data_IF_890920478880
#
_entry.id   IF_890920478880
#
_cell.length_a   1.000
_cell.length_b   1.000
_cell.length_c   1.000
_cell.angle_alpha   90.00
_cell.angle_beta   90.00
_cell.angle_gamma   90.00
#
_symmetry.space_group_name_H-M   'P 1'
#
loop_
_entity.id
_entity.type
_entity.pdbx_description
1 polymer ?
#
# COMPACT_ATOMS: atom_id res chain seq x y z
N UNK A 1 -5.69 5.38 4.52
CA UNK A 1 -4.30 5.99 4.68
C UNK A 1 -2.85 5.21 5.20
N UNK A 2 -1.44 5.60 4.75
CA UNK A 2 -0.71 5.27 4.67
C UNK A 2 0.36 6.01 5.44
N UNK A 3 1.49 5.16 6.14
CA UNK A 3 2.20 5.46 6.50
C UNK A 3 3.63 6.83 5.45
N UNK A 4 3.36 7.66 5.62
CA UNK A 4 4.43 8.37 4.43
C UNK A 4 3.78 8.83 3.24
N UNK A 5 3.43 10.22 2.94
CA UNK A 5 3.42 10.36 0.96
C UNK A 5 4.88 9.83 0.45
N UNK A 6 4.44 9.19 -0.82
CA UNK A 6 5.36 8.78 -1.41
C UNK A 6 6.29 10.56 -2.44
N UNK A 7 7.70 10.44 -1.33
CA UNK A 7 8.52 11.60 -2.12
C UNK A 7 8.50 12.10 -3.75
N UNK A 8 8.56 13.48 -4.22
CA UNK A 8 8.43 13.90 -4.94
C UNK A 8 10.10 13.65 -5.17
N UNK A 9 10.69 12.75 -6.69
CA UNK A 9 11.68 12.15 -6.62
C UNK A 9 12.44 10.92 -6.09
N UNK A 10 11.68 10.46 -5.03
CA UNK A 10 11.67 9.16 -4.62
C UNK A 10 11.88 8.04 -5.41
N UNK A 11 13.10 6.47 -5.02
CA UNK A 11 12.61 5.64 -5.49
C UNK A 11 11.54 4.74 -4.49
N UNK A 12 10.14 4.47 -5.39
CA UNK A 12 9.16 3.63 -4.96
C UNK A 12 9.17 2.72 -3.99
N UNK A 13 10.21 1.73 -4.74
CA UNK A 13 10.96 0.56 -3.72
C UNK A 13 12.21 0.39 -4.88
N UNK A 14 13.38 -0.25 -4.23
CA UNK A 14 14.31 -0.67 -5.31
C UNK A 14 14.61 -1.81 -5.11
N UNK A 15 14.87 -1.27 -6.54
CA UNK A 15 14.89 -2.80 -7.55
C UNK A 15 16.04 -4.20 -7.01
N UNK A 16 15.40 -5.06 -6.96
CA UNK A 16 16.72 -6.27 -6.58
C UNK A 16 15.17 -7.79 -5.89
N UNK A 17 16.38 -9.05 -5.93
CA UNK A 17 15.87 -10.11 -5.12
C UNK A 17 15.18 -9.91 -3.66
N UNK A 18 13.78 -10.26 -4.32
CA UNK A 18 12.97 -10.38 -2.85
C UNK A 18 13.57 -11.37 -1.12
N UNK A 19 13.13 -10.89 -0.33
CA UNK A 19 13.74 -11.44 0.56
C UNK A 19 13.28 -13.47 0.59
N UNK A 20 14.33 -13.76 0.91
CA UNK A 20 14.40 -15.62 0.56
C UNK A 20 14.29 -16.19 1.69
N UNK A 21 15.24 -14.77 2.95
CA UNK A 21 15.39 -15.29 4.06
C UNK A 21 15.75 -13.95 5.24
N UNK A 22 15.84 -14.11 6.51
CA UNK A 22 15.91 -13.21 7.30
C UNK A 22 16.97 -12.07 6.87
N UNK A 23 18.08 -12.58 6.41
CA UNK A 23 19.10 -11.76 6.16
C UNK A 23 19.10 -10.76 5.08
N UNK A 24 18.36 -11.20 4.14
CA UNK A 24 17.83 -10.74 3.01
C UNK A 24 17.38 -9.22 3.18
N UNK A 25 16.85 -8.70 4.31
CA UNK A 25 15.99 -7.75 4.82
C UNK A 25 16.97 -7.19 6.15
N UNK A 26 17.84 -6.17 4.99
CA UNK A 26 19.24 -5.35 5.84
C UNK A 26 18.98 -3.66 6.32
N UNK A 27 18.00 -3.46 6.00
CA UNK A 27 17.22 -2.03 6.32
C UNK A 27 17.56 -1.93 7.90
N UNK A 28 16.38 -2.39 8.16
CA UNK A 28 16.42 -2.67 9.96
C UNK A 28 16.58 -3.71 10.32
N UNK A 29 17.78 -3.39 11.39
CA UNK A 29 18.20 -4.52 12.27
C UNK A 29 17.10 -5.91 12.82
N UNK A 30 17.72 -7.03 12.99
CA UNK A 30 16.67 -8.15 13.21
C UNK A 30 15.41 -8.15 12.64
N UNK A 31 15.28 -7.73 11.54
CA UNK A 31 14.05 -7.71 10.73
C UNK A 31 13.69 -9.33 10.30
N UNK A 32 12.88 -9.83 9.95
CA UNK A 32 12.87 -11.23 9.22
C UNK A 32 12.41 -11.24 8.30
N UNK A 33 12.07 -12.22 7.34
CA UNK A 33 11.60 -12.46 5.95
C UNK A 33 10.45 -13.10 5.85
N UNK A 34 9.12 -12.75 6.02
CA UNK A 34 7.74 -13.61 5.59
C UNK A 34 7.43 -13.38 3.97
N UNK A 35 6.38 -14.23 3.70
CA UNK A 35 6.09 -14.38 2.32
C UNK A 35 6.59 -13.36 1.12
N UNK A 36 7.88 -12.94 0.92
CA UNK A 36 8.68 -12.55 0.29
C UNK A 36 9.02 -11.08 0.55
N UNK A 37 8.12 -10.69 2.19
CA UNK A 37 8.57 -9.68 2.40
C UNK A 37 8.97 -8.74 3.78
N UNK A 38 9.95 -8.01 4.10
CA UNK A 38 10.74 -7.53 5.50
C UNK A 38 9.68 -6.84 6.78
N UNK A 39 9.33 -8.29 7.31
CA UNK A 39 8.79 -7.72 8.78
C UNK A 39 9.93 -7.03 9.74
N UNK A 40 9.53 -5.83 9.97
CA UNK A 40 10.52 -4.84 11.16
C UNK A 40 9.83 -5.20 12.39
N UNK A 41 10.60 -5.61 13.01
CA UNK A 41 10.35 -5.98 14.93
C UNK A 41 9.66 -5.14 15.05
N UNK A 42 8.42 -5.15 15.93
CA UNK A 42 7.63 -5.05 16.76
C UNK A 42 8.02 -4.82 18.08
N UNK A 43 8.36 -3.36 18.69
CA UNK A 43 9.02 -3.59 20.05
C UNK A 43 8.25 -4.44 21.38
N UNK A 44 6.87 -4.26 20.63
CA UNK A 44 5.75 -5.32 21.76
C UNK A 44 4.62 -5.56 20.97
N UNK A 45 5.39 -7.26 20.62
CA UNK A 45 4.05 -7.90 19.69
C UNK A 45 2.87 -7.49 20.91
N UNK A 46 1.86 -7.52 20.16
CA UNK A 46 0.32 -7.49 21.02
C UNK A 46 0.08 -8.78 21.76
N UNK A 47 0.18 -8.64 22.90
CA UNK A 47 -0.75 -9.35 24.10
C UNK A 47 -2.30 -9.30 23.54
N UNK A 48 -3.12 -10.42 23.32
CA UNK A 48 -4.08 -10.60 22.60
C UNK A 48 -4.70 -9.43 22.46
N UNK A 49 -5.63 -8.59 21.59
CA UNK A 49 -6.46 -7.54 21.79
C UNK A 49 -7.75 -8.12 21.50
N UNK A 50 -8.69 -8.08 22.44
CA UNK A 50 -10.19 -8.04 22.21
C UNK A 50 -10.38 -6.63 20.70
N UNK A 51 -10.48 -7.20 19.89
CA UNK A 51 -10.82 -6.41 18.54
C UNK A 51 -9.32 -5.68 17.85
N UNK A 52 -9.41 -5.88 16.62
CA UNK A 52 -8.15 -4.99 16.15
C UNK A 52 -7.78 -3.76 16.05
N UNK A 53 -8.99 -2.74 16.36
CA UNK A 53 -9.08 -1.59 16.58
C UNK A 53 -10.49 -0.73 17.16
N UNK A 54 -10.86 0.24 17.61
CA UNK A 54 -11.59 0.62 18.05
C UNK A 54 -13.01 0.37 17.66
N UNK A 55 -13.26 1.23 16.30
CA UNK A 55 -14.05 1.81 15.72
C UNK A 55 -14.98 0.90 15.07
N UNK A 56 -16.88 1.25 15.49
CA UNK A 56 -17.03 -0.10 14.19
C UNK A 56 -17.80 0.25 12.89
N UNK A 57 -17.39 1.22 12.44
CA UNK A 57 -17.33 1.45 10.91
C UNK A 57 -16.59 0.35 10.06
N UNK A 58 -15.56 0.35 10.65
CA UNK A 58 -15.05 -1.02 10.10
C UNK A 58 -14.79 -1.97 10.99
N UNK A 59 -14.93 -3.06 10.65
CA UNK A 59 -15.28 -4.77 10.95
C UNK A 59 -13.54 -5.19 11.15
N UNK A 60 -12.87 -6.33 11.72
CA UNK A 60 -11.89 -6.95 11.71
C UNK A 60 -11.67 -7.78 10.43
N UNK A 61 -12.56 -8.15 9.80
CA UNK A 61 -12.49 -9.02 8.44
C UNK A 61 -12.23 -7.74 7.89
N UNK A 62 -13.08 -6.78 7.71
CA UNK A 62 -12.35 -5.62 6.25
C UNK A 62 -10.84 -5.08 7.08
N UNK A 63 -10.42 -5.32 8.12
CA UNK A 63 -9.18 -4.54 7.89
C UNK A 63 -8.28 -5.24 8.02
N UNK A 64 -8.32 -6.83 8.10
CA UNK A 64 -7.45 -8.04 7.66
C UNK A 64 -7.60 -7.83 6.21
N UNK A 65 -8.94 -8.01 5.37
CA UNK A 65 -9.38 -8.09 4.13
C UNK A 65 -7.78 -6.68 3.57
N UNK A 66 -7.70 -5.79 4.08
CA UNK A 66 -7.16 -4.25 4.03
C UNK A 66 -5.51 -4.75 3.72
N UNK A 67 -5.15 -5.67 4.70
CA UNK A 67 -3.92 -5.84 5.20
C UNK A 67 -3.69 -7.20 3.82
N UNK A 68 -4.66 -8.16 3.71
CA UNK A 68 -4.33 -9.62 3.14
C UNK A 68 -3.88 -8.68 1.56
N UNK A 69 -4.91 -8.19 1.19
CA UNK A 69 -4.80 -7.58 -0.11
C UNK A 69 -3.62 -6.42 -0.54
N UNK A 70 -3.19 -5.60 0.49
CA UNK A 70 -2.19 -4.72 -0.07
C UNK A 70 -0.53 -6.01 0.13
N UNK A 71 -0.65 -6.65 1.15
CA UNK A 71 0.63 -7.72 1.34
C UNK A 71 0.97 -8.17 0.49
N UNK A 72 -0.27 -9.52 -0.19
CA UNK A 72 -0.06 -9.81 -1.13
C UNK A 72 0.04 -9.21 -2.19
N UNK A 73 -0.33 -8.28 -2.90
CA UNK A 73 -0.03 -7.42 -4.02
C UNK A 73 1.52 -7.08 -3.46
N UNK A 74 1.89 -6.31 -2.57
CA UNK A 74 3.56 -6.27 -2.14
C UNK A 74 4.18 -7.30 -2.67
N UNK A 75 3.70 -8.49 -2.35
CA UNK A 75 4.78 -10.05 -2.36
C UNK A 75 4.98 -9.99 -3.84
N UNK A 76 3.71 -10.00 -4.39
CA UNK A 76 3.64 -10.19 -6.05
C UNK A 76 4.66 -9.47 -6.53
N UNK A 77 4.79 -8.52 -6.11
CA UNK A 77 5.72 -7.00 -6.89
C UNK A 77 6.89 -7.34 -6.50
N UNK A 78 7.19 -8.02 -5.46
CA UNK A 78 8.45 -8.43 -4.86
C UNK A 78 9.06 -9.60 -5.81
N UNK A 79 8.31 -10.29 -5.85
CA UNK A 79 8.71 -11.38 -6.93
C UNK A 79 8.86 -11.45 -8.43
N UNK A 80 8.22 -10.03 -8.81
CA UNK A 80 8.46 -9.44 -9.63
C UNK A 80 7.69 -10.21 -11.05
N UNK A 81 6.20 -10.13 -10.21
CA UNK A 81 5.34 -10.91 -11.08
C UNK A 81 4.15 -9.98 -11.92
N UNK A 82 4.45 -8.54 -11.70
CA UNK A 82 3.48 -7.88 -11.99
C UNK A 82 3.49 -6.97 -13.27
N UNK A 83 2.81 -7.03 -14.06
CA UNK A 83 3.17 -6.58 -15.73
C UNK A 83 3.09 -4.62 -15.43
N UNK A 84 4.68 -4.10 -16.00
CA UNK A 84 4.50 -2.83 -16.20
C UNK A 84 3.77 -1.68 -16.94
N UNK A 85 2.66 -1.67 -17.18
CA UNK A 85 1.74 -0.88 -17.80
C UNK A 85 1.42 -1.92 -19.01
N UNK A 86 1.53 -2.18 -19.99
CA UNK A 86 1.08 -2.24 -21.80
C UNK A 86 2.42 -3.24 -22.08
N UNK A 87 3.27 -2.89 -21.78
CA UNK A 87 4.66 -3.35 -21.93
C UNK A 87 5.07 -5.00 -21.74
N UNK A 88 5.55 -6.00 -22.80
CA UNK A 88 5.58 -7.07 -22.36
C UNK A 88 6.17 -7.30 -20.59
N UNK A 89 6.81 -5.95 -20.49
CA UNK A 89 8.32 -6.37 -19.29
C UNK A 89 7.17 -6.34 -18.25
N UNK A 90 7.63 -6.84 -16.80
CA UNK A 90 7.09 -6.84 -15.61
C UNK A 90 7.68 -5.43 -15.06
N UNK A 91 7.16 -4.98 -13.74
CA UNK A 91 7.84 -4.67 -12.38
C UNK A 91 9.20 -5.38 -12.24
N UNK A 92 9.96 -4.67 -11.83
CA UNK A 92 11.35 -5.44 -11.57
C UNK A 92 11.19 -5.88 -10.39
N UNK A 93 11.79 -6.57 -9.68
CA UNK A 93 11.71 -7.26 -8.45
C UNK A 93 12.31 -6.58 -7.35
N UNK A 94 11.44 -6.70 -6.22
CA UNK A 94 11.59 -5.76 -4.96
C UNK A 94 12.60 -6.16 -4.06
N UNK A 95 14.05 -5.76 -3.70
CA UNK A 95 14.67 -6.04 -2.10
C UNK A 95 13.81 -5.32 -0.97
N UNK A 96 14.05 -5.47 0.06
CA UNK A 96 13.62 -4.68 1.07
C UNK A 96 12.09 -4.34 1.11
N UNK A 97 11.66 -5.11 0.21
CA UNK A 97 10.10 -4.59 0.25
C UNK A 97 9.28 -4.71 1.55
N UNK A 98 9.23 -3.53 2.32
CA UNK A 98 7.88 -4.06 4.22
C UNK A 98 6.95 -4.94 3.88
N UNK A 99 6.39 -5.76 4.53
CA UNK A 99 5.09 -5.91 5.14
C UNK A 99 4.46 -4.76 5.77
N UNK A 100 3.67 -4.70 5.45
CA UNK A 100 2.61 -3.54 5.94
C UNK A 100 1.64 -4.39 7.08
N UNK A 101 1.30 -3.67 8.34
CA UNK A 101 0.85 -3.57 9.39
C UNK A 101 -0.29 -2.65 9.95
N UNK A 102 -1.21 -2.84 10.45
CA UNK A 102 -2.48 -2.00 10.55
C UNK A 102 -2.44 -1.37 11.79
N UNK A 103 -2.38 0.13 11.48
CA UNK A 103 -2.63 0.91 12.13
C UNK A 103 -3.48 1.88 12.13
N UNK A 104 -4.17 2.11 14.08
CA UNK A 104 -5.31 2.37 14.44
C UNK A 104 -5.80 3.85 14.00
N UNK A 105 -4.59 4.45 14.00
CA UNK A 105 -4.37 5.63 14.37
C UNK A 105 -4.67 6.16 12.58
N UNK A 106 -4.15 5.50 11.63
CA UNK A 106 -4.56 6.12 10.20
C UNK A 106 -5.49 5.00 10.13
N UNK A 107 -6.35 4.65 10.81
CA UNK A 107 -7.63 4.18 10.71
C UNK A 107 -8.71 5.75 10.61
N UNK A 108 -8.15 6.10 12.10
CA UNK A 108 -8.95 7.12 12.45
C UNK A 108 -8.70 8.13 11.81
N UNK A 109 -7.50 8.46 11.19
CA UNK A 109 -7.23 9.67 10.07
C UNK A 109 -8.32 9.30 8.99
N UNK A 110 -8.28 8.26 8.40
CA UNK A 110 -9.51 7.74 7.11
C UNK A 110 -10.78 8.01 7.51
N UNK A 111 -11.05 7.56 8.48
CA UNK A 111 -12.81 7.41 8.67
C UNK A 111 -12.99 9.15 9.12
N UNK A 112 -12.03 9.75 9.83
CA UNK A 112 -12.75 11.02 10.06
C UNK A 112 -12.94 12.13 8.67
N UNK A 113 -12.01 11.72 8.14
CA UNK A 113 -12.00 12.27 6.22
C UNK A 113 -13.28 11.15 5.98
N UNK A 114 -13.24 10.11 5.73
CA UNK A 114 -14.43 9.83 5.28
C UNK A 114 -15.94 10.05 5.57
N UNK A 115 -15.89 10.66 6.74
CA UNK A 115 -17.04 10.83 7.09
C UNK A 115 -17.90 12.28 6.44
N UNK A 116 -16.70 12.58 6.17
CA UNK A 116 -16.86 14.51 5.14
C UNK A 116 -17.31 13.99 3.38
N UNK A 117 -17.60 12.83 3.45
CA UNK A 117 -18.33 12.22 2.28
C UNK A 117 -17.47 12.87 1.15
N UNK A 118 -16.62 13.27 1.37
CA UNK A 118 -15.88 13.56 0.23
C UNK A 118 -15.22 12.54 -1.01
N UNK A 119 -15.52 12.92 -2.37
CA UNK A 119 -15.21 11.85 -3.60
C UNK A 119 -14.28 12.44 -3.98
N UNK A 120 -13.26 13.17 -3.37
CA UNK A 120 -11.85 13.86 -3.89
C UNK A 120 -10.98 13.12 -2.57
N UNK A 121 -9.44 13.06 -2.84
CA UNK A 121 -8.87 12.84 -1.91
C UNK A 121 -8.67 14.11 -0.93
N UNK A 122 -8.04 13.79 0.28
CA UNK A 122 -7.83 15.24 1.00
C UNK A 122 -6.39 15.61 0.77
N UNK A 123 -6.06 16.95 1.12
CA UNK A 123 -5.10 17.73 1.12
C UNK A 123 -4.38 17.52 1.84
N UNK A 124 -2.91 17.19 0.65
CA UNK A 124 -1.68 17.00 1.96
C UNK A 124 -1.23 17.49 2.82
N UNK A 125 -1.88 18.90 3.44
CA UNK A 125 -1.65 19.63 4.44
C UNK A 125 -2.32 19.31 5.69
N UNK A 126 -3.70 18.21 5.01
CA UNK A 126 -4.65 18.32 6.28
C UNK A 126 -4.29 17.07 6.49
N UNK A 127 -3.40 16.12 6.27
CA UNK A 127 -2.77 14.97 6.40
C UNK A 127 -1.40 14.76 6.48
N UNK A 128 -0.61 15.43 7.47
CA UNK A 128 0.84 15.46 7.50
C UNK A 128 1.23 14.12 7.59
N UNK A 129 2.47 13.82 6.72
CA UNK A 129 3.42 12.40 6.94
C UNK A 129 2.35 11.50 6.80
N UNK A 130 0.64 11.60 6.27
CA UNK A 130 0.24 10.01 5.84
C UNK A 130 -0.18 10.37 4.39
N UNK A 131 0.04 9.09 3.61
CA UNK A 131 -0.01 9.01 2.05
C UNK A 131 -1.50 8.59 2.01
N UNK A 132 -2.20 8.77 0.93
CA UNK A 132 -3.69 8.54 0.63
C UNK A 132 -3.94 8.06 -0.85
N UNK A 133 -5.05 6.97 -0.60
CA UNK A 133 -5.86 6.15 -1.31
C UNK A 133 -7.07 6.65 -1.31
N UNK A 134 -8.31 7.05 -2.48
CA UNK A 134 -9.42 7.07 -2.15
C UNK A 134 -10.23 6.56 -3.51
N UNK A 135 -11.12 5.77 -2.94
CA UNK A 135 -12.55 5.10 -3.93
C UNK A 135 -13.46 5.72 -3.88
N UNK A 136 -14.36 5.61 -4.54
CA UNK A 136 -15.34 6.20 -5.36
C UNK A 136 -15.94 5.03 -6.37
N UNK A 137 -17.26 4.87 -6.15
CA UNK A 137 -18.26 4.10 -6.77
C UNK A 137 -19.49 4.19 -6.10
N UNK A 138 -20.29 3.12 -6.90
CA UNK A 138 -21.51 2.52 -6.50
C UNK A 138 -21.39 2.24 -4.81
N UNK A 139 -22.42 2.19 -4.29
CA UNK A 139 -22.53 2.13 -2.84
C UNK A 139 -22.62 0.61 -2.76
N UNK A 140 -21.81 -0.44 -1.91
CA UNK A 140 -21.62 -1.46 -1.55
C UNK A 140 -21.59 -1.34 0.14
N UNK A 141 -22.53 -2.40 0.11
CA UNK A 141 -22.83 -2.94 1.83
C UNK A 141 -22.27 -3.55 2.71
N UNK A 142 -21.56 -4.84 1.92
CA UNK A 142 -20.58 -4.94 2.13
C UNK A 142 -19.17 -4.39 2.59
N UNK A 143 -18.67 -4.22 3.82
CA UNK A 143 -17.35 -3.59 4.11
C UNK A 143 -16.05 -4.81 3.12
N UNK A 144 -16.30 -6.01 3.51
CA UNK A 144 -15.02 -6.49 2.99
C UNK A 144 -14.76 -6.63 0.74
N UNK A 145 -16.20 -6.78 0.42
CA UNK A 145 -16.36 -6.54 -0.89
C UNK A 145 -15.93 -5.01 -1.26
N UNK A 146 -16.58 -3.99 -0.81
CA UNK A 146 -16.24 -2.52 -0.84
C UNK A 146 -14.59 -2.45 -0.70
N UNK A 147 -13.82 -2.60 0.56
CA UNK A 147 -12.55 -2.66 0.18
C UNK A 147 -11.72 -3.70 -0.76
N UNK A 148 -12.67 -4.86 -1.26
CA UNK A 148 -11.42 -5.50 -2.52
C UNK A 148 -12.20 -4.43 -3.74
N UNK A 149 -13.23 -4.03 -4.10
CA UNK A 149 -13.45 -3.16 -5.15
C UNK A 149 -12.75 -2.16 -4.82
N UNK A 150 -12.28 -1.65 -3.78
CA UNK A 150 -11.34 -0.10 -4.06
C UNK A 150 -9.73 -0.95 -4.18
N UNK A 151 -9.27 -1.62 -3.22
CA UNK A 151 -7.60 -1.91 -3.73
C UNK A 151 -7.86 -2.36 -4.89
N UNK A 152 -8.57 -3.45 -5.73
CA UNK A 152 -8.44 -3.59 -7.00
C UNK A 152 -8.44 -2.62 -8.56
N UNK A 153 -9.47 -1.47 -7.53
CA UNK A 153 -8.97 0.10 -8.32
C UNK A 153 -7.65 0.51 -8.44
N UNK A 154 -7.11 0.80 -7.32
CA UNK A 154 -5.83 1.64 -7.15
C UNK A 154 -4.64 0.32 -7.47
N UNK A 155 -5.14 -0.86 -7.80
CA UNK A 155 -3.91 -1.96 -8.34
C UNK A 155 -4.27 -1.83 -9.87
N UNK A 156 -5.06 -1.87 -10.20
CA UNK A 156 -5.26 -2.01 -11.95
C UNK A 156 -4.98 -0.84 -12.54
N UNK A 157 -4.23 0.32 -12.04
CA UNK A 157 -4.23 1.77 -12.67
C UNK A 157 -2.84 1.11 -13.27
N UNK A 158 -1.64 0.26 -12.66
CA UNK A 158 -0.35 -0.40 -13.30
C UNK A 158 -0.64 -0.61 -14.37
N UNK A 159 -1.94 -1.51 -14.90
CA UNK A 159 -1.92 -2.02 -16.50
C UNK A 159 -2.82 -0.99 -16.94
N UNK A 160 -2.77 0.49 -16.53
CA UNK A 160 -3.13 1.54 -17.94
C UNK A 160 -2.09 2.21 -18.21
N UNK A 161 -1.38 2.24 -17.32
CA UNK A 161 -0.15 3.41 -17.35
C UNK A 161 0.68 2.29 -16.52
N UNK A 162 2.13 2.20 -17.71
CA UNK A 162 3.44 1.67 -16.77
C UNK A 162 3.80 3.07 -15.30
N UNK A 163 5.46 2.38 -15.26
CA UNK A 163 6.16 3.25 -14.29
C UNK A 163 7.81 3.00 -14.95
N UNK A 164 8.63 4.12 -15.10
CA UNK A 164 9.90 3.95 -15.50
C UNK A 164 10.22 2.55 -14.80
N UNK A 165 11.71 2.26 -15.25
CA UNK A 165 12.91 1.09 -14.93
C UNK A 165 13.12 0.86 -13.73
N UNK A 166 13.39 2.37 -13.30
CA UNK A 166 13.63 2.99 -11.82
C UNK A 166 13.19 3.11 -10.70
N UNK A 167 11.77 2.91 -11.05
CA UNK A 167 10.94 2.92 -10.12
C UNK A 167 10.76 4.23 -9.34
N UNK A 168 11.01 5.30 -9.65
CA UNK A 168 11.21 6.15 -9.62
C UNK A 168 10.11 7.24 -9.49
N UNK A 169 9.49 7.75 -8.14
CA UNK A 169 8.39 8.68 -8.43
C UNK A 169 8.76 10.04 -8.84
N UNK A 170 8.84 10.72 -10.46
CA UNK A 170 9.58 11.05 -10.90
C UNK A 170 8.02 12.57 -11.04
N UNK A 171 8.75 13.90 -11.25
CA UNK A 171 7.32 14.70 -11.76
C UNK A 171 6.60 14.53 -12.73
N UNK A 172 7.27 13.68 -13.76
CA UNK A 172 6.80 13.53 -15.14
C UNK A 172 5.47 12.46 -15.43
N UNK A 173 5.96 11.16 -14.30
CA UNK A 173 4.49 10.24 -13.54
C UNK A 173 3.39 11.32 -12.34
N UNK A 174 3.54 12.27 -11.72
CA UNK A 174 2.84 12.81 -11.12
C UNK A 174 1.95 13.73 -11.98
N UNK A 175 2.51 14.23 -13.10
CA UNK A 175 1.56 14.51 -13.93
C UNK A 175 0.86 14.45 -15.16
N UNK A 176 1.36 12.87 -15.30
CA UNK A 176 0.76 12.10 -16.45
C UNK A 176 -0.62 11.82 -16.34
N UNK A 177 -1.44 11.57 -17.44
CA UNK A 177 -2.61 11.36 -17.33
C UNK A 177 -3.19 9.79 -17.32
N UNK A 178 -3.68 9.67 -16.33
CA UNK A 178 -3.96 7.80 -15.91
C UNK A 178 -2.80 7.62 -15.51
N UNK A 179 -1.83 8.16 -14.52
CA UNK A 179 -0.83 7.72 -14.02
C UNK A 179 -1.11 7.00 -12.84
N UNK A 180 -0.50 6.06 -12.61
CA UNK A 180 -0.67 4.92 -11.46
C UNK A 180 -0.32 5.30 -10.11
N UNK A 181 -0.79 6.49 -9.61
CA UNK A 181 -0.37 7.17 -8.38
C UNK A 181 -0.92 6.67 -7.36
N UNK A 182 -2.16 5.59 -6.86
CA UNK A 182 -2.44 4.69 -5.89
C UNK A 182 -2.03 3.55 -5.95
N UNK A 183 -1.63 3.20 -7.10
CA UNK A 183 -0.32 2.17 -7.20
C UNK A 183 0.23 2.00 -6.74
N UNK A 184 1.24 3.24 -6.95
CA UNK A 184 2.69 3.69 -6.13
C UNK A 184 2.26 3.84 -4.84
N UNK A 185 1.46 4.34 -4.16
CA UNK A 185 1.22 4.68 -2.95
C UNK A 185 1.22 2.97 -2.01
N UNK A 186 0.31 2.15 -2.51
CA UNK A 186 0.03 0.98 -2.46
C UNK A 186 1.61 -0.24 -2.07
N UNK A 187 2.61 0.05 -2.91
CA UNK A 187 4.03 -0.28 -3.20
C UNK A 187 5.19 0.57 -2.25
N UNK A 188 5.00 1.39 -1.60
CA UNK A 188 5.71 2.40 -1.29
C UNK A 188 5.94 1.52 0.06
#
# INVERSE_FOLDING_TARGET
MYNNIVPDNAVIYEPGTACVNDKDCTTYPQSTCKDSLCVIPTPFPPNPPPAMCPNVEMTDAARQKVLDMHNWRRSELALGKIQNGKNPDNCPPATNMYKMEYDCDLENSALAYAKQCSLVGSAEGTRPGEGENVHKGALVADPEAAVQAAVQSWWSQISRNGLNKQMKFVDFLKNKPDAPLAFTQVIF
#
